data_IF_914086617729
#
_entry.id   IF_914086617729
#
_cell.length_a   1.000
_cell.length_b   1.000
_cell.length_c   1.000
_cell.angle_alpha   90.00
_cell.angle_beta   90.00
_cell.angle_gamma   90.00
#
_symmetry.space_group_name_H-M   'P 1'
#
loop_
_entity.id
_entity.type
_entity.pdbx_description
1 polymer ?
#
# COMPACT_ATOMS: atom_id res chain seq x y z
N UNK A 1 25.65 15.54 -6.98
CA UNK A 1 24.61 15.87 -6.18
C UNK A 1 24.40 15.15 -5.03
N UNK A 2 24.17 14.99 -4.11
CA UNK A 2 23.37 14.46 -3.09
C UNK A 2 22.13 14.25 -2.60
N UNK A 3 21.99 13.19 -3.43
CA UNK A 3 20.34 12.88 -3.28
C UNK A 3 20.07 12.84 -2.17
N UNK A 4 19.49 13.72 -1.48
CA UNK A 4 18.35 14.01 0.15
C UNK A 4 17.47 12.95 0.27
N UNK A 5 17.94 12.03 1.32
CA UNK A 5 17.21 10.88 1.68
C UNK A 5 15.77 11.44 1.66
N UNK A 6 15.01 11.20 1.30
CA UNK A 6 13.30 11.43 1.62
C UNK A 6 13.17 11.04 3.16
N UNK A 7 12.03 12.26 3.87
CA UNK A 7 12.08 12.21 5.24
C UNK A 7 10.89 11.17 5.24
N UNK A 8 10.48 10.30 6.99
CA UNK A 8 9.87 9.97 6.92
C UNK A 8 8.18 9.65 6.53
N UNK A 9 8.06 11.41 6.80
CA UNK A 9 6.75 12.21 6.70
C UNK A 9 7.07 12.12 4.71
N UNK A 10 7.52 12.17 3.88
CA UNK A 10 7.75 12.54 2.87
C UNK A 10 7.17 10.92 1.58
N UNK A 11 7.75 9.84 2.45
CA UNK A 11 7.15 8.41 2.21
C UNK A 11 6.12 8.01 2.89
N UNK A 12 5.45 8.51 3.94
CA UNK A 12 4.27 8.29 4.35
C UNK A 12 3.32 8.82 3.62
N UNK A 13 3.83 10.09 3.16
CA UNK A 13 3.04 11.29 1.89
C UNK A 13 2.47 10.10 1.27
N UNK A 14 3.43 10.00 0.23
CA UNK A 14 3.73 9.06 -1.23
C UNK A 14 2.69 7.96 -0.96
N UNK A 15 2.99 7.12 0.35
CA UNK A 15 2.39 5.77 0.52
C UNK A 15 0.97 6.21 0.37
N UNK A 16 0.60 7.20 1.53
CA UNK A 16 -1.14 7.44 1.52
C UNK A 16 -1.75 8.07 0.06
N UNK A 17 -0.94 8.79 -1.07
CA UNK A 17 -1.20 8.88 -2.16
C UNK A 17 -1.87 7.58 -2.57
N UNK A 18 -0.82 6.86 -2.49
CA UNK A 18 -0.84 5.59 -3.60
C UNK A 18 -2.70 4.86 -3.14
N UNK A 19 -2.74 4.63 -1.66
CA UNK A 19 -3.47 3.78 -1.00
C UNK A 19 -4.51 4.72 -1.27
N UNK A 20 -4.52 5.90 -1.13
CA UNK A 20 -6.49 7.14 -1.59
C UNK A 20 -6.58 6.98 -2.56
N UNK A 21 -5.83 6.55 -3.55
CA UNK A 21 -6.12 5.96 -4.98
C UNK A 21 -6.47 4.81 -5.04
N UNK A 22 -5.73 4.16 -4.59
CA UNK A 22 -6.52 2.11 -5.03
C UNK A 22 -7.96 2.59 -4.11
N UNK A 23 -8.25 3.32 -3.20
CA UNK A 23 -9.66 2.89 -2.32
C UNK A 23 -10.17 4.15 -3.45
N UNK A 24 -10.30 5.11 -3.99
CA UNK A 24 -10.74 5.71 -4.97
C UNK A 24 -11.03 5.16 -5.98
N UNK A 25 -10.31 3.99 -6.89
CA UNK A 25 -10.42 2.83 -7.71
C UNK A 25 -11.81 2.06 -7.17
N UNK A 26 -11.87 1.78 -6.17
CA UNK A 26 -12.39 0.47 -4.78
C UNK A 26 -13.75 1.10 -5.39
N UNK A 27 -14.35 2.58 -5.54
CA UNK A 27 -15.94 2.96 -5.62
C UNK A 27 -16.24 2.58 -6.92
N UNK A 28 -15.34 2.24 -7.96
CA UNK A 28 -15.49 1.68 -9.34
C UNK A 28 -16.15 0.46 -9.63
N UNK A 29 -16.28 0.04 -10.49
CA UNK A 29 -17.05 -1.51 -11.01
C UNK A 29 -16.16 -2.35 -10.79
N UNK A 30 -16.10 -3.10 -9.60
CA UNK A 30 -14.97 -4.39 -9.51
C UNK A 30 -15.11 -5.20 -10.44
N UNK A 31 -15.86 -5.29 -11.26
CA UNK A 31 -16.07 -6.47 -11.81
C UNK A 31 -14.81 -6.12 -13.80
N UNK A 32 -14.70 -4.98 -13.77
CA UNK A 32 -13.85 -4.40 -14.69
C UNK A 32 -12.08 -4.43 -14.09
N UNK A 33 -11.82 -5.64 -15.08
CA UNK A 33 -10.28 -6.02 -14.87
C UNK A 33 -9.15 -4.73 -14.70
N UNK A 34 -9.72 -3.74 -15.26
CA UNK A 34 -8.89 -2.68 -15.52
C UNK A 34 -8.79 -2.24 -13.88
N UNK A 35 -10.34 -1.67 -13.52
CA UNK A 35 -10.16 -1.08 -12.33
C UNK A 35 -9.37 -2.16 -11.15
N UNK A 36 -9.45 -3.68 -11.17
CA UNK A 36 -8.30 -4.54 -10.56
C UNK A 36 -7.39 -3.87 -10.64
N UNK A 37 -6.82 -4.18 -11.69
CA UNK A 37 -5.24 -3.68 -12.44
C UNK A 37 -4.39 -2.44 -11.88
N UNK A 38 -5.36 -1.38 -11.56
CA UNK A 38 -5.26 -0.30 -11.46
C UNK A 38 -5.12 -0.07 -9.90
N UNK A 39 -6.24 -0.80 -9.08
CA UNK A 39 -6.17 -1.03 -7.83
C UNK A 39 -4.91 -1.71 -6.76
N UNK A 40 -4.39 -3.04 -7.65
CA UNK A 40 -3.13 -3.90 -7.45
C UNK A 40 -2.29 -2.97 -7.69
N UNK A 41 -1.76 -2.06 -8.66
CA UNK A 41 -0.39 -1.39 -9.19
C UNK A 41 -0.47 -0.37 -7.90
N UNK A 42 -1.89 -0.03 -7.38
CA UNK A 42 -1.19 1.33 -6.45
C UNK A 42 -1.21 0.43 -4.71
N UNK A 43 -2.03 -0.36 -4.64
CA UNK A 43 -1.41 -1.17 -3.70
C UNK A 43 -0.28 -1.83 -3.87
N UNK A 44 0.81 -2.06 -4.90
CA UNK A 44 2.16 -2.42 -4.71
C UNK A 44 2.81 -1.30 -4.13
N UNK A 45 2.56 0.01 -5.29
CA UNK A 45 3.73 0.60 -4.94
C UNK A 45 3.75 1.85 -3.94
N UNK A 46 1.96 2.14 -3.42
CA UNK A 46 2.12 2.31 -1.70
C UNK A 46 3.15 1.49 -0.87
N UNK A 47 3.23 -0.20 -0.94
CA UNK A 47 3.71 -0.56 -0.43
C UNK A 47 5.42 -0.98 -0.34
N UNK A 48 5.30 -0.83 -1.83
CA UNK A 48 7.28 -0.18 -2.11
C UNK A 48 7.61 1.29 -1.78
N UNK A 49 6.78 1.98 -1.50
CA UNK A 49 7.31 3.54 -0.34
C UNK A 49 7.50 3.33 0.70
N UNK A 50 6.70 2.68 1.52
CA UNK A 50 6.72 2.47 2.69
C UNK A 50 8.07 1.25 2.99
N UNK A 51 8.58 0.24 1.93
CA UNK A 51 9.50 0.16 2.13
C UNK A 51 11.09 0.97 2.26
N UNK A 52 10.98 1.99 2.02
CA UNK A 52 12.15 2.23 2.40
C UNK A 52 12.50 3.59 3.57
N UNK A 53 10.84 3.36 4.33
CA UNK A 53 11.28 3.44 6.01
C UNK A 53 12.15 3.21 6.53
N UNK A 54 12.72 3.64 7.76
CA UNK A 54 13.49 3.68 8.33
C UNK A 54 12.61 2.06 9.27
N UNK A 55 13.86 1.00 9.55
CA UNK A 55 12.81 -0.15 10.17
C UNK A 55 12.31 0.11 11.47
N UNK A 56 13.00 0.94 12.21
CA UNK A 56 12.23 0.91 13.56
C UNK A 56 10.95 2.14 13.55
N UNK A 57 10.68 2.89 12.83
CA UNK A 57 9.67 3.79 12.65
C UNK A 57 8.88 2.73 11.46
N UNK A 58 9.07 2.33 11.18
CA UNK A 58 8.19 1.05 9.64
C UNK A 58 7.37 -0.08 11.39
N UNK A 59 8.28 -0.56 12.06
CA UNK A 59 7.92 -1.55 13.09
C UNK A 59 6.88 -0.71 14.14
N UNK A 60 7.23 0.66 14.41
CA UNK A 60 6.28 1.23 15.15
C UNK A 60 4.70 1.18 14.62
N UNK A 61 4.49 1.80 13.37
CA UNK A 61 3.47 1.93 12.65
C UNK A 61 2.83 0.61 12.60
N UNK A 62 3.53 0.21 11.79
CA UNK A 62 2.63 -1.21 11.12
C UNK A 62 2.98 -2.56 12.04
N UNK A 63 3.87 -2.72 12.99
CA UNK A 63 3.96 -3.61 13.15
C UNK A 63 3.98 -5.34 12.29
N UNK A 64 2.93 -5.89 13.21
CA UNK A 64 2.47 -7.61 12.27
C UNK A 64 2.14 -6.87 10.78
N UNK A 65 1.84 -6.09 11.04
CA UNK A 65 1.13 -5.60 9.49
C UNK A 65 1.89 -5.61 8.55
N UNK A 66 3.18 -4.93 8.14
CA UNK A 66 4.34 -5.29 7.10
C UNK A 66 4.36 -6.50 6.84
N UNK A 67 4.68 -7.67 7.56
CA UNK A 67 4.86 -9.15 7.13
C UNK A 67 3.85 -8.89 5.48
N UNK A 68 2.67 -8.65 6.17
CA UNK A 68 1.37 -9.41 5.82
C UNK A 68 0.78 -8.13 4.25
N UNK A 69 1.36 -7.13 4.56
CA UNK A 69 1.47 -6.02 3.18
C UNK A 69 2.54 -6.21 2.02
N UNK A 70 3.64 -7.04 2.63
CA UNK A 70 4.37 -7.39 2.01
C UNK A 70 4.04 -8.62 1.21
N UNK A 71 3.64 -9.73 1.77
CA UNK A 71 2.91 -10.91 1.16
C UNK A 71 2.15 -10.71 -0.06
N UNK A 72 1.29 -9.79 0.54
CA UNK A 72 -0.05 -9.35 -0.90
C UNK A 72 0.74 -8.83 -1.79
N UNK A 73 1.51 -8.19 -1.50
CA UNK A 73 2.43 -7.40 -2.91
C UNK A 73 3.26 -8.15 -3.67
N UNK A 74 3.86 -9.27 -2.48
CA UNK A 74 4.27 -10.32 -3.57
C UNK A 74 3.30 -11.84 -4.22
N UNK A 75 2.23 -11.97 -3.86
CA UNK A 75 0.92 -12.20 -4.51
C UNK A 75 0.54 -11.56 -5.96
N UNK A 76 0.64 -9.93 -5.77
CA UNK A 76 0.36 -9.36 -6.84
C UNK A 76 1.55 -9.29 -7.78
N UNK A 77 2.37 -9.51 -7.69
CA UNK A 77 3.70 -9.71 -8.57
C UNK A 77 4.22 -10.65 -9.03
N UNK A 78 3.56 -11.86 -8.63
CA UNK A 78 4.31 -13.29 -8.93
C UNK A 78 2.89 -14.30 -9.78
N UNK A 79 1.72 -13.86 -9.78
CA UNK A 79 0.84 -14.27 -10.71
C UNK A 79 0.68 -13.92 -11.99
N UNK A 80 1.57 -14.04 -12.97
CA UNK A 80 2.30 -14.58 -13.92
C UNK A 80 0.84 -14.52 -15.07
N UNK A 81 -0.39 -14.83 -14.57
CA UNK A 81 -1.52 -15.23 -15.73
C UNK A 81 -2.53 -14.11 -15.30
N UNK A 82 -3.13 -14.26 -14.13
CA UNK A 82 -3.99 -13.28 -13.63
C UNK A 82 -4.12 -12.76 -11.82
N UNK A 83 -4.49 -11.43 -11.97
CA UNK A 83 -4.34 -11.27 -10.24
C UNK A 83 -5.45 -11.74 -9.95
N UNK A 84 -5.34 -12.44 -8.76
CA UNK A 84 -6.87 -13.00 -8.09
C UNK A 84 -7.53 -11.30 -7.25
N UNK A 85 -8.44 -11.53 -8.13
CA UNK A 85 -9.67 -10.30 -7.80
C UNK A 85 -10.27 -10.50 -6.21
N UNK A 86 -10.35 -11.28 -5.55
CA UNK A 86 -11.11 -11.75 -4.73
C UNK A 86 -9.87 -11.39 -3.60
N UNK A 87 -8.48 -11.33 -3.71
CA UNK A 87 -7.62 -10.69 -2.51
C UNK A 87 -7.29 -9.17 -3.24
N UNK A 88 -7.30 -8.64 -4.23
CA UNK A 88 -6.86 -7.57 -4.42
C UNK A 88 -8.41 -6.44 -3.80
N UNK A 89 -9.65 -7.15 -4.03
CA UNK A 89 -11.15 -6.61 -3.06
C UNK A 89 -10.88 -6.46 -2.09
N UNK A 90 -10.55 -7.73 -0.96
CA UNK A 90 -10.64 -8.30 0.28
C UNK A 90 -9.38 -6.69 0.87
N UNK A 91 -8.31 -6.80 -0.08
CA UNK A 91 -7.21 -5.81 0.23
C UNK A 91 -7.54 -4.25 0.43
N UNK A 92 -8.02 -3.90 -0.37
CA UNK A 92 -8.61 -2.55 -0.46
C UNK A 92 -9.75 -2.09 -0.02
N UNK A 93 -10.89 -3.10 0.56
CA UNK A 93 -11.92 -2.68 1.25
C UNK A 93 -12.00 -3.10 2.88
N UNK A 94 -10.97 -3.56 3.32
CA UNK A 94 -10.96 -4.31 4.53
C UNK A 94 -9.69 -4.42 5.08
N UNK A 95 -8.40 -4.61 4.46
CA UNK A 95 -7.23 -4.76 5.29
C UNK A 95 -6.55 -3.30 5.28
N UNK A 96 -7.05 -2.52 4.03
CA UNK A 96 -5.94 -1.51 3.69
C UNK A 96 -6.16 -0.46 4.45
N UNK A 97 -8.13 -0.04 4.91
CA UNK A 97 -8.21 0.77 5.50
C UNK A 97 -7.42 1.36 7.28
N UNK A 98 -6.92 -0.03 8.16
CA UNK A 98 -6.65 0.10 9.04
C UNK A 98 -5.42 0.58 9.24
N UNK A 99 -4.70 0.05 7.75
CA UNK A 99 -3.06 0.51 7.64
C UNK A 99 -3.28 2.16 7.13
N UNK A 100 -4.04 2.88 6.54
CA UNK A 100 -3.99 4.40 6.08
C UNK A 100 -4.89 5.51 7.34
N UNK A 101 -5.24 4.61 8.23
CA UNK A 101 -5.61 5.16 9.72
C UNK A 101 -4.41 5.28 10.60
N UNK A 102 -3.20 3.81 10.88
CA UNK A 102 -2.35 3.64 11.00
C UNK A 102 -0.80 4.83 10.80
N UNK A 103 -0.82 5.24 9.60
CA UNK A 103 -0.43 5.99 8.38
C UNK A 103 -0.60 7.69 9.15
N UNK A 104 -1.81 7.67 8.69
CA UNK A 104 -2.59 8.96 9.32
C UNK A 104 -2.56 9.85 10.74
N UNK A 105 -2.76 8.33 11.27
CA UNK A 105 -2.57 8.83 12.54
C UNK A 105 -0.82 9.40 13.49
N UNK A 106 0.08 8.60 12.72
CA UNK A 106 1.20 8.88 12.70
C UNK A 106 1.92 10.34 12.95
N UNK A 107 2.45 11.20 14.13
CA UNK A 107 3.28 12.30 14.02
C UNK A 107 4.79 12.08 14.11
N UNK A 108 5.36 12.51 13.79
CA UNK A 108 6.52 12.64 14.19
C UNK A 108 7.27 12.90 15.65
N UNK A 109 7.19 12.17 16.77
CA UNK A 109 8.03 12.13 17.72
C UNK A 109 9.41 12.59 18.49
#
# INVERSE_FOLDING_TARGET
MSSTRRTAAEIIAEALEHFDLAISHSQRDLSDLVVIDAIAMRLSAGVEALGALDPDTRTLILGNQWPKMRGMRNRIAHDYGFIDDAIVRQTVLVNLPPVVEALRAWNES
#
